data_IF_089916427428
#
_entry.id   IF_089916427428
#
_cell.length_a   1.000
_cell.length_b   1.000
_cell.length_c   1.000
_cell.angle_alpha   90.00
_cell.angle_beta   90.00
_cell.angle_gamma   90.00
#
_symmetry.space_group_name_H-M   'P 1'
#
loop_
_entity.id
_entity.type
_entity.pdbx_description
1 polymer ?
#
# COMPACT_ATOMS: atom_id res chain seq x y z
N UNK A 1 19.22 -4.00 -18.85
CA UNK A 1 19.27 -2.79 -18.46
C UNK A 1 17.47 -2.51 -17.54
N UNK A 2 17.31 -1.49 -16.65
CA UNK A 2 15.74 -1.62 -15.83
C UNK A 2 15.67 0.01 -16.16
N UNK A 3 14.22 -0.03 -16.91
CA UNK A 3 13.87 1.02 -17.45
C UNK A 3 12.76 1.39 -16.69
N UNK A 4 12.33 2.53 -16.45
CA UNK A 4 10.94 2.74 -15.82
C UNK A 4 10.00 4.07 -16.58
N UNK A 5 8.49 3.27 -16.67
CA UNK A 5 8.15 4.01 -17.42
C UNK A 5 5.98 4.23 -16.89
N UNK A 6 6.40 5.64 -17.08
CA UNK A 6 4.96 6.08 -16.50
C UNK A 6 3.70 5.49 -17.34
N UNK A 7 3.02 5.00 -16.54
CA UNK A 7 1.12 4.51 -17.34
C UNK A 7 0.52 5.34 -17.39
N UNK A 8 0.16 4.82 -18.93
CA UNK A 8 -0.68 6.20 -19.56
C UNK A 8 -1.79 5.88 -20.57
N UNK A 9 -1.94 4.78 -20.35
CA UNK A 9 -3.19 3.66 -21.44
C UNK A 9 -4.06 2.78 -20.46
N UNK A 10 -5.07 2.42 -21.05
CA UNK A 10 -5.50 0.87 -20.16
C UNK A 10 -4.89 -0.15 -19.83
N UNK A 11 -4.44 -0.48 -21.50
CA UNK A 11 -3.90 -1.11 -21.20
C UNK A 11 -2.26 -1.53 -20.60
N UNK A 12 -1.75 -0.51 -19.97
CA UNK A 12 -0.26 -0.49 -19.29
C UNK A 12 -1.19 -0.33 -17.18
N UNK A 13 -2.30 0.44 -17.16
CA UNK A 13 -2.83 0.15 -16.07
C UNK A 13 -3.14 -1.27 -16.03
N UNK A 14 -3.74 -2.09 -16.87
CA UNK A 14 -4.09 -3.47 -16.65
C UNK A 14 -2.90 -4.40 -16.53
N UNK A 15 -1.88 -3.82 -17.07
CA UNK A 15 -0.29 -4.61 -16.81
C UNK A 15 0.26 -4.17 -15.38
N UNK A 16 0.05 -2.99 -14.98
CA UNK A 16 -0.18 -2.44 -13.93
C UNK A 16 -0.35 -3.23 -12.65
N UNK A 17 -1.90 -3.09 -12.98
CA UNK A 17 -2.84 -3.99 -11.41
C UNK A 17 -2.57 -5.66 -12.11
N UNK A 18 -2.17 -6.43 -12.82
CA UNK A 18 -2.16 -7.66 -12.63
C UNK A 18 -0.63 -8.33 -12.53
N UNK A 19 0.12 -7.31 -12.34
CA UNK A 19 1.93 -7.79 -12.03
C UNK A 19 2.22 -8.44 -10.95
N UNK A 20 1.00 -8.04 -9.56
CA UNK A 20 1.23 -9.18 -8.44
C UNK A 20 0.93 -10.40 -8.59
N UNK A 21 -0.05 -10.54 -9.61
CA UNK A 21 -0.59 -12.06 -10.00
C UNK A 21 0.41 -13.18 -10.46
N UNK A 22 1.50 -12.68 -11.25
CA UNK A 22 2.93 -12.69 -11.57
C UNK A 22 3.71 -13.31 -10.11
N UNK A 23 3.61 -12.18 -9.66
CA UNK A 23 4.77 -12.66 -8.61
C UNK A 23 4.38 -13.65 -7.34
N UNK A 24 2.94 -13.41 -7.20
CA UNK A 24 2.22 -14.04 -6.30
C UNK A 24 1.62 -15.23 -6.81
N UNK A 25 1.95 -15.64 -7.95
CA UNK A 25 0.78 -17.06 -8.53
C UNK A 25 1.19 -18.03 -7.48
N UNK A 26 2.44 -18.68 -6.87
CA UNK A 26 2.40 -19.53 -6.05
C UNK A 26 2.77 -19.57 -4.57
N UNK A 27 1.83 -18.66 -4.21
CA UNK A 27 1.82 -18.33 -2.83
C UNK A 27 0.25 -18.70 -2.18
N UNK A 28 0.40 -19.63 -1.34
CA UNK A 28 -1.05 -20.16 -0.75
C UNK A 28 -1.41 -19.16 0.14
N UNK A 29 -0.75 -17.97 0.22
CA UNK A 29 -1.62 -16.82 1.64
C UNK A 29 -1.48 -15.52 0.69
N UNK A 30 -1.20 -15.41 -0.47
CA UNK A 30 -1.31 -14.05 -1.36
C UNK A 30 -3.08 -14.38 -1.32
N UNK A 31 -3.88 -13.49 -0.96
CA UNK A 31 -5.01 -13.16 -1.30
C UNK A 31 -5.11 -12.25 -2.36
N UNK A 32 -5.26 -12.32 -4.33
CA UNK A 32 -5.62 -11.45 -5.13
C UNK A 32 -6.68 -10.43 -5.00
N UNK A 33 -6.19 -9.11 -5.10
CA UNK A 33 -7.57 -8.23 -5.57
C UNK A 33 -8.56 -8.23 -6.50
N UNK A 34 -9.57 -7.81 -5.99
CA UNK A 34 -10.53 -7.51 -7.65
C UNK A 34 -10.44 -6.75 -8.08
N UNK A 35 -9.86 -7.33 -9.88
CA UNK A 35 -9.20 -6.07 -11.00
C UNK A 35 -9.96 -5.52 -11.07
N UNK A 36 -11.46 -5.15 -11.00
CA UNK A 36 -12.24 -4.18 -11.84
C UNK A 36 -11.89 -3.15 -10.22
N UNK A 37 -12.07 -3.21 -8.78
CA UNK A 37 -12.07 -2.49 -7.64
C UNK A 37 -10.89 -1.77 -7.96
N UNK A 38 -9.73 -2.49 -8.02
CA UNK A 38 -8.13 -2.02 -8.57
C UNK A 38 -8.28 -0.98 -9.47
N UNK A 39 -8.66 -1.17 -10.64
CA UNK A 39 -9.27 0.21 -11.62
C UNK A 39 -9.91 1.22 -11.43
N UNK A 40 -11.16 0.84 -10.31
CA UNK A 40 -11.79 2.59 -9.68
C UNK A 40 -10.95 2.88 -8.64
N UNK A 41 -9.72 2.30 -8.37
CA UNK A 41 -8.71 2.89 -7.48
C UNK A 41 -8.10 4.01 -8.04
N UNK A 42 -7.72 3.68 -9.60
CA UNK A 42 -7.26 4.85 -10.21
C UNK A 42 -7.92 5.75 -11.04
N UNK A 43 -9.49 5.48 -11.40
CA UNK A 43 -10.27 6.32 -11.35
C UNK A 43 -11.05 7.60 -11.35
N UNK A 44 -10.38 8.72 -11.89
CA UNK A 44 -10.92 10.04 -11.17
C UNK A 44 -12.04 10.17 -11.22
N UNK A 45 -13.27 9.52 -11.55
CA UNK A 45 -14.53 10.00 -11.74
C UNK A 45 -15.28 9.24 -10.30
N UNK A 46 -14.61 7.96 -9.86
CA UNK A 46 -14.74 7.01 -8.99
C UNK A 46 -14.46 7.20 -7.76
N UNK A 47 -13.28 7.47 -7.55
CA UNK A 47 -12.02 7.42 -6.40
C UNK A 47 -11.79 9.15 -5.86
N UNK A 48 -12.42 9.20 -4.87
CA UNK A 48 -12.48 10.88 -4.55
C UNK A 48 -10.74 11.21 -4.28
N UNK A 49 -10.45 11.06 -3.26
CA UNK A 49 -8.84 10.79 -2.82
C UNK A 49 -8.07 11.00 -4.32
N UNK A 50 -7.80 10.09 -5.64
CA UNK A 50 -7.03 10.67 -7.04
C UNK A 50 -7.13 11.72 -7.04
N UNK A 51 -8.93 12.53 -6.81
CA UNK A 51 -8.72 14.23 -7.15
C UNK A 51 -8.19 15.33 -6.25
N UNK A 52 -8.24 14.74 -5.10
CA UNK A 52 -6.61 15.42 -4.26
C UNK A 52 -5.71 15.21 -4.19
N UNK A 53 -5.20 14.65 -4.62
CA UNK A 53 -3.71 14.06 -4.99
C UNK A 53 -3.11 13.86 -6.65
N UNK A 54 -1.69 14.51 -6.57
CA UNK A 54 -0.86 14.52 -7.77
C UNK A 54 -0.27 12.52 -7.82
N UNK A 55 -1.30 12.34 -8.53
CA UNK A 55 -0.96 10.75 -8.39
C UNK A 55 0.27 9.90 -9.89
N UNK A 56 0.59 9.17 -9.92
CA UNK A 56 1.95 9.06 -11.29
C UNK A 56 1.92 7.42 -10.73
N UNK A 57 1.61 6.56 -11.79
CA UNK A 57 1.92 5.06 -11.91
C UNK A 57 2.62 4.99 -12.89
N UNK A 58 3.55 3.76 -12.49
CA UNK A 58 4.77 3.64 -13.10
C UNK A 58 4.96 1.97 -12.62
N UNK A 59 5.58 1.37 -14.04
CA UNK A 59 5.97 0.22 -14.27
C UNK A 59 7.77 -0.14 -14.35
N UNK A 60 8.13 -1.03 -13.75
CA UNK A 60 9.66 -1.18 -14.36
C UNK A 60 9.92 -2.20 -15.19
N UNK A 61 10.96 -2.18 -16.32
CA UNK A 61 10.79 -3.01 -17.40
C UNK A 61 12.74 -3.53 -17.33
N UNK A 62 12.69 -4.86 -17.41
CA UNK A 62 13.72 -5.35 -17.57
C UNK A 62 13.34 -6.09 -19.17
N UNK A 63 14.47 -5.78 -20.13
CA UNK A 63 14.13 -5.86 -21.70
C UNK A 63 12.39 -5.85 -21.84
N UNK A 64 11.70 -6.61 -22.38
CA UNK A 64 10.55 -6.13 -22.74
C UNK A 64 9.53 -6.52 -21.04
N UNK A 65 9.85 -7.51 -20.04
CA UNK A 65 9.13 -7.68 -19.41
C UNK A 65 8.76 -6.64 -17.94
N UNK A 66 7.96 -6.99 -17.68
CA UNK A 66 7.47 -5.78 -16.27
C UNK A 66 8.11 -6.96 -14.85
N UNK A 67 8.79 -6.19 -14.63
CA UNK A 67 9.55 -6.82 -12.86
C UNK A 67 8.93 -5.85 -11.63
N UNK A 68 8.63 -4.55 -11.78
CA UNK A 68 7.89 -4.09 -10.62
C UNK A 68 6.98 -3.13 -11.49
N UNK A 69 6.17 -2.27 -9.90
CA UNK A 69 5.24 -1.42 -9.99
C UNK A 69 5.40 -0.83 -8.82
N UNK A 70 5.23 0.62 -9.06
CA UNK A 70 4.93 1.46 -8.01
C UNK A 70 4.50 2.94 -8.44
N UNK A 71 3.48 3.49 -7.36
CA UNK A 71 2.83 4.25 -7.29
C UNK A 71 3.41 5.88 -6.46
N UNK A 72 3.09 6.54 -6.83
CA UNK A 72 3.42 8.28 -6.88
C UNK A 72 2.50 8.57 -6.19
N UNK A 73 2.22 9.37 -4.88
CA UNK A 73 1.23 10.04 -4.41
C UNK A 73 1.58 10.92 -3.83
N UNK A 74 0.90 12.11 -4.00
CA UNK A 74 1.23 13.65 -2.91
C UNK A 74 -0.30 14.03 -3.28
N UNK A 75 -0.31 14.31 -1.69
CA UNK A 75 -1.54 14.78 -1.12
C UNK A 75 -1.87 15.61 -0.76
N UNK A 76 -2.46 16.55 -1.91
CA UNK A 76 -2.82 17.76 -1.70
C UNK A 76 -3.09 18.89 -0.31
N UNK A 77 -3.79 17.74 0.59
CA UNK A 77 -4.31 18.00 2.17
C UNK A 77 -3.25 17.98 2.74
N UNK A 78 -2.05 17.16 2.97
CA UNK A 78 -1.04 17.09 3.89
C UNK A 78 0.21 18.16 3.67
N UNK A 79 0.47 18.09 1.97
CA UNK A 79 1.19 19.81 1.59
C UNK A 79 0.53 20.50 2.11
N UNK A 80 -0.59 20.83 1.51
CA UNK A 80 -0.80 22.47 1.21
C UNK A 80 -1.52 22.73 2.77
N UNK A 81 -1.83 22.18 3.07
CA UNK A 81 -3.00 22.23 4.53
C UNK A 81 -2.28 22.28 5.69
N UNK A 82 -1.72 20.53 5.99
CA UNK A 82 -1.40 20.45 7.07
C UNK A 82 0.31 20.50 7.07
N UNK A 83 0.98 21.08 6.22
CA UNK A 83 2.52 21.79 5.86
C UNK A 83 3.63 20.29 5.52
N UNK A 84 3.32 19.27 5.98
CA UNK A 84 4.18 17.70 5.67
C UNK A 84 4.35 17.65 4.13
N UNK A 85 5.69 18.14 3.97
CA UNK A 85 6.47 18.20 2.79
C UNK A 85 6.61 16.42 2.51
N UNK A 86 6.25 15.63 2.48
CA UNK A 86 6.21 14.33 2.07
C UNK A 86 5.01 13.89 0.33
N UNK A 87 5.95 12.76 -0.13
CA UNK A 87 5.46 12.04 -0.80
C UNK A 87 5.10 11.02 -0.75
N UNK A 88 3.79 9.70 -0.93
CA UNK A 88 3.79 8.62 -0.33
C UNK A 88 4.05 7.71 -1.74
N UNK A 89 4.44 6.46 -1.72
CA UNK A 89 4.52 5.52 -2.46
C UNK A 89 3.27 4.00 -1.78
N UNK A 90 2.68 3.93 -2.81
CA UNK A 90 1.98 2.30 -2.61
C UNK A 90 2.19 1.42 -3.84
N UNK A 91 1.48 0.39 -3.64
CA UNK A 91 1.67 -0.34 -4.40
C UNK A 91 2.66 -0.97 -5.14
N UNK A 92 3.48 -1.08 -4.50
CA UNK A 92 5.41 -1.25 -4.28
C UNK A 92 5.35 -2.68 -4.44
N UNK A 93 5.64 -3.09 -5.67
CA UNK A 93 5.68 -5.09 -5.98
C UNK A 93 7.18 -4.69 -6.94
N UNK A 94 7.60 -5.83 -6.82
CA UNK A 94 8.84 -6.00 -7.75
C UNK A 94 9.98 -7.07 -7.35
N UNK A 95 10.31 -8.18 -8.22
CA UNK A 95 11.02 -9.17 -8.43
C UNK A 95 11.86 -9.32 -7.09
N UNK A 96 12.73 -10.11 -6.65
CA UNK A 96 14.01 -10.29 -6.04
C UNK A 96 15.08 -9.61 -6.53
N UNK A 97 15.29 -8.49 -6.77
CA UNK A 97 15.93 -7.56 -7.64
C UNK A 97 16.79 -6.19 -7.42
N UNK A 98 17.59 -5.50 -6.30
CA UNK A 98 18.30 -4.67 -5.56
C UNK A 98 17.88 -3.75 -7.00
N UNK A 99 18.21 -3.69 -8.04
CA UNK A 99 17.78 -2.27 -9.00
C UNK A 99 16.93 -2.33 -9.41
N UNK A 100 15.95 -2.91 -9.31
CA UNK A 100 14.63 -2.87 -9.21
C UNK A 100 14.11 -2.19 -7.99
N UNK A 101 13.92 -2.50 -7.50
CA UNK A 101 13.08 -1.88 -6.22
C UNK A 101 13.97 -0.35 -6.03
N UNK A 102 15.42 -0.52 -6.25
CA UNK A 102 16.40 1.04 -5.99
C UNK A 102 15.61 1.98 -7.52
N UNK A 103 15.54 1.28 -8.82
CA UNK A 103 15.10 2.39 -9.43
C UNK A 103 13.93 3.01 -9.39
N UNK A 104 12.70 1.91 -9.17
CA UNK A 104 11.51 2.60 -8.79
C UNK A 104 11.03 3.15 -7.87
N UNK A 105 12.14 3.24 -6.50
CA UNK A 105 12.46 4.45 -5.48
C UNK A 105 13.20 5.70 -5.71
N UNK A 106 14.24 5.29 -6.71
CA UNK A 106 15.03 6.75 -7.21
C UNK A 106 13.63 7.42 -7.98
N UNK A 107 12.93 6.48 -8.57
CA UNK A 107 11.50 7.63 -9.21
C UNK A 107 10.64 8.54 -8.60
N UNK A 108 10.42 7.60 -7.56
CA UNK A 108 10.22 8.21 -6.49
C UNK A 108 10.54 9.67 -5.46
N UNK A 109 11.85 9.26 -5.16
CA UNK A 109 12.68 10.48 -4.87
C UNK A 109 12.79 11.32 -5.73
N UNK A 110 12.88 11.50 -6.89
CA UNK A 110 13.08 12.36 -8.34
C UNK A 110 11.69 13.34 -8.11
N UNK A 111 10.78 12.49 -7.93
CA UNK A 111 9.44 13.50 -7.99
C UNK A 111 9.24 14.11 -7.10
N UNK A 112 9.57 13.35 -5.83
CA UNK A 112 9.57 14.49 -4.09
C UNK A 112 10.07 15.47 -4.38
N UNK A 113 11.78 15.38 -5.02
CA UNK A 113 12.83 16.67 -5.45
C UNK A 113 12.00 17.51 -5.65
N UNK A 114 11.11 17.67 -7.34
CA UNK A 114 10.53 18.11 -8.27
C UNK A 114 9.77 19.08 -7.93
N UNK A 115 9.08 18.80 -6.49
CA UNK A 115 7.59 19.06 -5.70
C UNK A 115 7.97 19.48 -4.60
N UNK A 116 10.07 19.74 -4.22
CA UNK A 116 10.23 20.57 -3.08
C UNK A 116 9.76 19.81 -2.11
N UNK A 117 9.40 18.14 -1.82
CA UNK A 117 8.85 17.19 -0.84
C UNK A 117 10.56 16.97 0.00
N UNK A 118 10.30 16.87 1.20
CA UNK A 118 11.31 16.58 2.12
C UNK A 118 11.75 15.31 2.57
N UNK A 119 10.60 14.59 2.35
CA UNK A 119 10.73 12.67 2.55
C UNK A 119 10.14 11.95 2.11
N UNK A 120 10.08 10.65 2.09
CA UNK A 120 8.89 9.88 1.53
C UNK A 120 8.44 8.78 2.54
N UNK A 121 7.02 8.12 2.44
CA UNK A 121 6.87 7.44 3.35
C UNK A 121 5.87 6.27 2.65
N UNK A 122 6.11 5.19 2.97
CA UNK A 122 5.57 4.05 2.27
C UNK A 122 5.69 2.49 2.56
N UNK A 123 5.77 1.43 2.13
CA UNK A 123 4.24 1.48 1.31
C UNK A 123 3.00 1.84 1.70
N UNK A 124 2.42 2.72 1.04
CA UNK A 124 0.84 2.86 1.51
C UNK A 124 -0.09 3.54 -0.12
N UNK A 125 -1.44 3.59 0.45
CA UNK A 125 -2.57 4.09 -0.20
C UNK A 125 -2.56 5.69 -0.04
N UNK A 126 -3.72 5.84 -0.79
CA UNK A 126 -4.27 7.31 -0.17
C UNK A 126 -4.41 7.73 0.81
N UNK A 127 -5.10 6.73 1.51
CA UNK A 127 -5.47 7.01 3.03
C UNK A 127 -4.78 5.76 4.13
N UNK A 128 -5.23 6.08 5.36
CA UNK A 128 -4.60 5.34 6.32
C UNK A 128 -5.34 3.81 6.41
N UNK A 129 -6.58 3.95 5.58
CA UNK A 129 -7.38 3.08 5.68
C UNK A 129 -7.36 2.07 4.56
N UNK A 130 -5.79 2.46 3.54
CA UNK A 130 -5.83 1.83 2.14
C UNK A 130 -4.58 0.64 3.11
N UNK A 131 -4.02 -0.46 1.99
CA UNK A 131 -3.17 -1.23 2.26
C UNK A 131 -2.04 -0.18 2.97
N UNK A 132 -1.57 -0.55 3.91
CA UNK A 132 0.04 0.09 4.46
C UNK A 132 1.04 -0.95 4.97
N UNK A 133 1.75 -0.81 4.67
CA UNK A 133 3.24 -1.14 5.50
C UNK A 133 3.29 -2.97 4.69
N UNK A 134 4.77 -3.36 5.37
CA UNK A 134 5.27 -4.38 4.83
C UNK A 134 5.18 -5.46 6.03
N UNK A 135 4.99 -6.65 5.65
CA UNK A 135 4.51 -7.86 6.56
C UNK A 135 6.12 -8.07 6.41
N UNK A 136 6.23 -7.97 7.83
CA UNK A 136 7.71 -8.86 8.24
C UNK A 136 7.88 -10.04 9.03
N UNK A 137 6.81 -10.59 9.51
CA UNK A 137 6.72 -11.80 10.17
C UNK A 137 5.12 -12.94 9.50
N UNK A 138 5.04 -13.44 9.57
CA UNK A 138 3.35 -14.47 9.41
C UNK A 138 3.44 -14.63 8.25
N UNK A 139 4.38 -14.88 7.48
CA UNK A 139 4.62 -15.50 5.68
C UNK A 139 3.35 -16.61 5.61
N UNK A 140 3.36 -17.33 6.05
CA UNK A 140 2.68 -18.33 6.83
C UNK A 140 1.08 -18.32 6.87
N UNK A 141 0.46 -17.10 7.07
CA UNK A 141 -0.97 -16.71 7.70
C UNK A 141 -1.57 -16.06 6.23
N UNK A 142 -2.65 -16.25 6.12
CA UNK A 142 -3.64 -15.44 5.08
C UNK A 142 -4.04 -13.88 5.17
N UNK A 143 -3.49 -13.26 4.83
CA UNK A 143 -3.32 -11.80 5.15
C UNK A 143 -5.23 -11.64 5.22
N UNK A 144 -5.51 -10.17 6.02
CA UNK A 144 -7.06 -9.82 5.42
C UNK A 144 -7.14 -8.81 4.55
N UNK A 145 -8.54 -8.57 4.45
CA UNK A 145 -8.45 -7.14 3.61
C UNK A 145 -7.86 -5.95 3.40
N UNK A 146 -6.90 -5.90 4.22
CA UNK A 146 -6.39 -4.63 4.65
C UNK A 146 -5.07 -5.19 4.81
N UNK A 147 -4.60 -5.62 5.34
CA UNK A 147 -2.94 -6.51 5.67
C UNK A 147 -2.18 -6.46 4.43
N UNK A 148 -1.18 -6.65 4.28
CA UNK A 148 -0.42 -6.55 2.96
C UNK A 148 -0.03 -7.66 2.79
N UNK A 149 0.05 -8.47 1.59
CA UNK A 149 1.15 -9.71 2.00
C UNK A 149 2.33 -9.17 1.08
N UNK A 150 3.52 -9.63 1.19
CA UNK A 150 4.41 -9.61 0.21
C UNK A 150 5.75 -10.48 0.55
N UNK A 151 6.40 -10.91 -0.18
CA UNK A 151 7.61 -11.79 -0.13
C UNK A 151 8.78 -11.04 1.17
N UNK A 152 9.61 -12.50 1.69
CA UNK A 152 10.29 -12.20 3.07
C UNK A 152 11.68 -11.41 2.18
N UNK A 153 12.10 -11.21 1.26
CA UNK A 153 12.79 -10.14 0.62
C UNK A 153 12.47 -8.62 0.58
N UNK A 154 11.25 -8.59 1.00
CA UNK A 154 10.86 -6.94 0.77
C UNK A 154 11.73 -6.43 1.96
N UNK A 155 11.14 -6.62 3.29
CA UNK A 155 12.47 -6.23 4.69
C UNK A 155 13.53 -5.70 4.23
N UNK A 156 14.16 -6.83 3.85
CA UNK A 156 15.87 -6.86 3.46
C UNK A 156 16.11 -5.47 1.84
N UNK A 157 15.24 -5.34 1.34
CA UNK A 157 15.07 -3.99 0.52
C UNK A 157 15.26 -2.84 1.17
N UNK A 158 14.02 -3.13 1.76
CA UNK A 158 13.82 -1.86 2.60
C UNK A 158 15.11 -1.30 3.54
N UNK A 159 16.10 -2.16 4.65
CA UNK A 159 16.48 -2.10 5.49
C UNK A 159 18.53 -1.75 4.46
N UNK A 160 18.35 -1.95 2.95
CA UNK A 160 19.44 -1.76 2.16
C UNK A 160 19.63 -0.31 1.70
N UNK A 161 17.91 -0.13 1.62
CA UNK A 161 17.18 1.68 1.25
C UNK A 161 17.35 2.73 2.03
N UNK A 162 18.06 1.72 3.54
CA UNK A 162 17.76 2.46 4.70
C UNK A 162 16.16 3.42 5.14
N UNK A 163 15.67 2.74 4.36
CA UNK A 163 14.08 3.32 5.58
C UNK A 163 14.31 2.92 6.98
N UNK A 164 13.70 3.35 7.56
CA UNK A 164 13.55 3.55 9.25
C UNK A 164 11.54 3.27 9.20
N UNK A 165 11.54 1.96 10.28
CA UNK A 165 10.46 1.78 10.70
C UNK A 165 9.75 2.77 11.37
N UNK A 166 8.91 3.59 11.11
CA UNK A 166 7.85 4.43 11.76
C UNK A 166 6.72 3.55 12.93
N UNK A 167 5.49 3.04 12.17
CA UNK A 167 5.12 1.73 13.00
C UNK A 167 5.29 0.79 12.68
N UNK A 168 4.45 -0.24 13.63
CA UNK A 168 4.19 -1.63 13.48
C UNK A 168 2.97 -1.98 13.60
N UNK A 169 2.46 -2.47 13.16
CA UNK A 169 0.93 -2.87 13.10
C UNK A 169 0.98 -4.46 13.40
N UNK A 170 0.10 -4.90 14.57
CA UNK A 170 -0.25 -6.70 14.55
C UNK A 170 -0.90 -6.80 14.68
N UNK A 171 -1.39 -8.21 13.71
CA UNK A 171 -2.55 -8.63 13.76
C UNK A 171 -3.36 -9.68 14.17
N UNK A 172 -3.93 -10.13 14.95
CA UNK A 172 -4.25 -10.83 15.91
C UNK A 172 -5.86 -11.88 15.43
N UNK A 173 -5.72 -12.67 15.67
CA UNK A 173 -6.99 -13.92 14.80
C UNK A 173 -7.13 -14.52 16.17
N UNK A 174 -8.77 -14.20 16.87
CA UNK A 174 -9.09 -14.74 17.92
C UNK A 174 -10.46 -15.96 17.76
N UNK A 175 -10.93 -16.70 18.16
CA UNK A 175 -12.13 -17.37 18.11
C UNK A 175 -13.15 -16.82 18.84
N UNK A 176 -14.60 -16.86 18.16
CA UNK A 176 -15.63 -15.78 18.57
C UNK A 176 -16.17 -16.32 20.56
N UNK A 177 -15.81 -18.04 20.20
CA UNK A 177 -16.30 -18.89 21.06
C UNK A 177 -15.47 -18.77 22.81
N UNK A 178 -14.15 -17.84 22.49
CA UNK A 178 -13.22 -17.43 23.22
C UNK A 178 -13.83 -15.72 23.80
N UNK A 179 -14.35 -14.98 23.18
CA UNK A 179 -15.36 -13.79 23.53
C UNK A 179 -16.08 -13.96 24.42
N UNK A 180 -15.95 -13.85 25.88
CA UNK A 180 -16.94 -13.16 26.88
C UNK A 180 -18.01 -12.01 26.42
N UNK A 181 -19.44 -12.43 25.86
CA UNK A 181 -20.18 -11.47 25.81
C UNK A 181 -21.17 -11.09 26.69
N UNK A 182 -20.49 -11.61 27.94
CA UNK A 182 -21.05 -11.22 29.20
C UNK A 182 -20.53 -9.89 29.46
N UNK A 183 -19.35 -9.98 29.48
CA UNK A 183 -18.54 -9.02 29.64
C UNK A 183 -18.40 -7.41 29.14
N UNK A 184 -18.68 -8.22 27.62
CA UNK A 184 -18.94 -6.96 26.88
C UNK A 184 -20.36 -6.25 26.30
N UNK A 185 -21.18 -7.01 27.06
CA UNK A 185 -22.80 -6.32 27.53
C UNK A 185 -22.52 -5.27 28.21
N UNK A 186 -21.94 -6.03 29.53
CA UNK A 186 -21.81 -5.24 30.82
C UNK A 186 -21.10 -3.60 30.45
N UNK A 187 -19.98 -3.69 29.76
CA UNK A 187 -19.23 -2.42 29.01
C UNK A 187 -20.27 -2.00 28.13
N UNK A 188 -21.10 -2.41 27.31
CA UNK A 188 -21.66 -1.46 26.88
C UNK A 188 -23.26 -0.88 26.97
N UNK A 189 -23.67 -1.59 28.18
CA UNK A 189 -24.62 -1.11 29.22
C UNK A 189 -24.27 0.10 29.46
N UNK A 190 -22.99 0.10 30.38
CA UNK A 190 -22.35 1.19 30.74
C UNK A 190 -21.99 2.28 30.05
N UNK A 191 -21.25 2.31 28.85
CA UNK A 191 -21.53 3.11 27.64
C UNK A 191 -22.21 3.80 26.92
N UNK A 192 -23.37 2.86 27.15
CA UNK A 192 -25.01 3.99 26.58
C UNK A 192 -25.33 4.22 27.65
N UNK A 193 -25.30 4.39 29.13
CA UNK A 193 -25.68 4.81 30.37
C UNK A 193 -25.21 6.33 29.77
N UNK A 194 -23.58 6.20 30.16
CA UNK A 194 -22.80 7.14 30.67
C UNK A 194 -23.33 8.25 29.04
N UNK A 195 -23.41 7.88 28.48
CA UNK A 195 -23.40 8.51 27.14
C UNK A 195 -25.08 9.13 26.26
N UNK A 196 -26.14 8.62 27.12
CA UNK A 196 -27.09 8.39 26.85
C UNK A 196 -27.24 8.17 25.30
N UNK A 197 -26.48 6.85 24.60
CA UNK A 197 -26.75 6.60 23.74
C UNK A 197 -28.26 5.41 23.65
N UNK A 198 -28.89 5.74 22.56
CA UNK A 198 -30.17 4.97 21.98
C UNK A 198 -29.86 3.90 20.78
N UNK A 199 -30.10 2.57 21.19
CA UNK A 199 -30.53 1.80 20.14
C UNK A 199 -31.17 1.97 18.52
#
# INVERSE_FOLDING_TARGET
MISIKKVKSKNELLKFIKFPFEIYKNSKFWVPPIIDQEIENFDKKKNPNIKQSKTNLFLAYKESKVVGRIVAIINNYEVEVTKIKKIRFGWFDFIDDFEVSKKLLDKIDEIGRQNKLEFMEGPMGFTNLDKVGVLTSGFDKIGTMITTYNHEYYKEHFIKHKFVEEKKYHEKIFEFKNVDGKYYKQISDVVKQRNNLQE
#
